data_IF_965657790195
#
_entry.id   IF_965657790195
#
_cell.length_a   1.000
_cell.length_b   1.000
_cell.length_c   1.000
_cell.angle_alpha   90.00
_cell.angle_beta   90.00
_cell.angle_gamma   90.00
#
_symmetry.space_group_name_H-M   'P 1'
#
loop_
_entity.id
_entity.type
_entity.pdbx_description
1 polymer ?
#
# COMPACT_ATOMS: atom_id res chain seq x y z
N UNK A 1 0.43 -24.47 6.92
CA UNK A 1 -0.83 -24.04 6.41
C UNK A 1 -0.85 -25.39 5.69
N UNK A 2 -0.64 -25.53 4.51
CA UNK A 2 -1.30 -26.38 3.47
C UNK A 2 -1.48 -28.07 4.08
N UNK A 3 -0.89 -28.36 4.67
CA UNK A 3 -0.76 -29.71 6.00
C UNK A 3 -2.00 -29.13 6.84
N UNK A 4 -2.12 -28.37 7.39
CA UNK A 4 -3.57 -28.14 7.83
C UNK A 4 -4.93 -27.96 7.32
N UNK A 5 -4.86 -27.39 6.10
CA UNK A 5 -5.77 -27.43 5.27
C UNK A 5 -5.94 -28.54 4.25
N UNK A 6 -5.47 -29.55 4.56
CA UNK A 6 -5.17 -30.60 3.45
C UNK A 6 -5.11 -30.62 2.06
N UNK A 7 -4.50 -29.03 2.08
CA UNK A 7 -4.47 -28.56 0.18
C UNK A 7 -3.20 -28.91 -0.32
N UNK A 8 -3.22 -29.20 -1.63
CA UNK A 8 -2.11 -29.02 -2.55
C UNK A 8 -1.17 -27.53 -3.05
N UNK A 9 -0.47 -27.95 -3.06
CA UNK A 9 0.60 -26.92 -3.45
C UNK A 9 1.10 -26.61 -4.89
N UNK A 10 0.84 -25.33 -5.41
CA UNK A 10 1.86 -24.86 -6.39
C UNK A 10 2.99 -24.06 -6.06
N UNK A 11 3.67 -23.96 -6.81
CA UNK A 11 5.08 -23.43 -6.59
C UNK A 11 4.93 -22.18 -7.61
N UNK A 12 4.60 -20.68 -7.45
CA UNK A 12 5.37 -19.99 -8.19
C UNK A 12 6.40 -19.38 -8.23
N UNK A 13 7.14 -19.44 -9.14
CA UNK A 13 8.97 -19.69 -8.82
C UNK A 13 9.10 -17.69 -10.34
N UNK A 14 9.52 -16.83 -9.65
CA UNK A 14 9.41 -15.45 -9.92
C UNK A 14 11.10 -15.40 -11.08
N UNK A 15 11.07 -15.55 -12.24
CA UNK A 15 12.23 -15.68 -13.11
C UNK A 15 12.73 -14.25 -13.69
N UNK A 16 11.95 -13.24 -13.19
CA UNK A 16 12.59 -11.51 -13.57
C UNK A 16 13.55 -11.49 -12.30
N UNK A 17 14.12 -11.66 -11.24
CA UNK A 17 14.98 -11.77 -10.40
C UNK A 17 16.11 -12.27 -10.76
N UNK A 18 16.27 -12.82 -11.82
CA UNK A 18 17.61 -14.47 -11.79
C UNK A 18 17.48 -15.30 -10.42
N UNK A 19 17.70 -16.29 -11.02
CA UNK A 19 18.38 -17.64 -9.70
C UNK A 19 17.05 -18.18 -9.97
N UNK A 20 16.18 -18.74 -10.65
CA UNK A 20 14.65 -19.40 -10.53
C UNK A 20 15.25 -20.73 -10.38
N UNK A 21 15.88 -21.00 -11.12
CA UNK A 21 16.22 -22.62 -10.56
C UNK A 21 16.73 -22.77 -9.13
N UNK A 22 17.74 -22.21 -8.77
CA UNK A 22 18.25 -22.48 -7.34
C UNK A 22 17.16 -22.13 -6.28
N UNK A 23 16.43 -20.94 -6.54
CA UNK A 23 15.39 -20.70 -5.99
C UNK A 23 14.09 -22.00 -5.75
N UNK A 24 13.65 -22.32 -6.75
CA UNK A 24 12.74 -23.21 -7.37
C UNK A 24 13.48 -24.70 -6.33
N UNK A 25 14.52 -25.13 -6.76
CA UNK A 25 14.76 -26.08 -6.44
C UNK A 25 14.95 -26.10 -4.83
N UNK A 26 15.71 -24.80 -4.16
CA UNK A 26 15.96 -25.61 -2.55
C UNK A 26 14.36 -24.99 -2.27
N UNK A 27 13.64 -24.15 -2.64
CA UNK A 27 12.11 -24.15 -2.12
C UNK A 27 11.55 -25.85 -2.13
N UNK A 28 11.89 -26.53 -2.58
CA UNK A 28 11.36 -27.99 -2.83
C UNK A 28 12.04 -28.71 -1.75
N UNK A 29 13.36 -28.38 -1.79
CA UNK A 29 14.64 -29.49 -1.31
C UNK A 29 14.56 -29.36 0.01
N UNK A 30 14.03 -27.99 0.63
CA UNK A 30 14.46 -27.32 2.16
C UNK A 30 12.73 -28.22 3.05
N UNK A 31 11.79 -28.64 2.07
CA UNK A 31 10.79 -28.71 2.52
C UNK A 31 10.94 -30.34 3.73
N UNK A 32 10.15 -30.76 4.41
CA UNK A 32 10.40 -32.52 4.88
C UNK A 32 9.24 -32.88 3.67
N UNK A 33 9.81 -34.69 3.31
CA UNK A 33 9.12 -35.39 2.79
C UNK A 33 7.63 -35.57 2.68
N UNK A 34 7.02 -35.13 3.50
CA UNK A 34 5.12 -35.10 4.15
C UNK A 34 5.10 -33.93 3.11
N UNK A 35 5.94 -32.49 3.17
CA UNK A 35 5.24 -31.26 2.72
C UNK A 35 5.81 -31.20 0.98
N UNK A 36 7.10 -31.75 0.73
CA UNK A 36 7.00 -31.95 -0.62
C UNK A 36 6.08 -32.66 -1.26
N UNK A 37 5.65 -34.11 -1.01
CA UNK A 37 4.34 -34.58 -1.46
C UNK A 37 3.30 -34.08 -1.78
N UNK A 38 3.20 -32.63 -1.52
CA UNK A 38 2.07 -31.76 -1.43
C UNK A 38 2.50 -30.97 -2.93
N UNK A 39 3.18 -30.49 -2.84
CA UNK A 39 4.03 -29.76 -3.93
C UNK A 39 3.46 -30.37 -5.39
N UNK A 40 1.98 -30.42 -6.07
CA UNK A 40 2.26 -30.75 -7.20
C UNK A 40 2.65 -30.23 -8.61
N UNK A 41 2.72 -28.82 -8.40
CA UNK A 41 3.70 -28.43 -10.02
C UNK A 41 4.13 -26.69 -9.54
N UNK A 42 4.85 -26.27 -10.60
CA UNK A 42 5.80 -24.69 -10.38
C UNK A 42 5.03 -24.46 -11.58
N UNK A 43 4.85 -23.16 -11.38
CA UNK A 43 4.31 -21.84 -12.12
C UNK A 43 5.91 -21.52 -12.52
N UNK A 44 6.25 -20.74 -13.67
CA UNK A 44 7.28 -19.91 -14.04
C UNK A 44 6.32 -18.70 -14.79
N UNK A 45 6.44 -17.14 -13.45
CA UNK A 45 6.11 -15.87 -13.29
C UNK A 45 7.14 -14.80 -13.98
N UNK A 46 6.59 -14.10 -14.66
CA UNK A 46 6.98 -12.88 -14.91
C UNK A 46 7.98 -13.29 -16.40
N UNK A 47 7.74 -14.49 -17.04
CA UNK A 47 8.82 -14.40 -18.24
C UNK A 47 9.24 -13.70 -19.74
N UNK A 48 10.61 -13.27 -19.40
CA UNK A 48 10.57 -11.96 -20.97
C UNK A 48 11.38 -13.03 -21.50
N UNK A 49 10.72 -12.85 -23.12
CA UNK A 49 11.68 -13.37 -24.15
C UNK A 49 10.33 -14.57 -25.07
N UNK A 50 11.06 -15.33 -26.11
CA UNK A 50 10.39 -16.05 -26.38
C UNK A 50 10.50 -17.61 -25.89
N UNK A 51 9.37 -17.92 -25.46
CA UNK A 51 9.03 -19.15 -24.67
C UNK A 51 9.79 -20.27 -25.33
N UNK A 52 9.64 -20.61 -26.67
CA UNK A 52 10.01 -21.61 -27.28
C UNK A 52 11.98 -21.69 -27.19
N UNK A 53 12.65 -20.84 -26.93
CA UNK A 53 13.70 -20.99 -26.25
C UNK A 53 14.07 -21.21 -24.96
N UNK A 54 12.71 -21.02 -24.01
CA UNK A 54 12.71 -21.74 -22.93
C UNK A 54 12.33 -23.21 -22.85
N UNK A 55 12.34 -24.12 -23.50
CA UNK A 55 11.94 -25.46 -23.45
C UNK A 55 13.00 -25.65 -22.74
N UNK A 56 13.89 -25.94 -23.19
CA UNK A 56 15.04 -26.77 -22.03
C UNK A 56 15.30 -26.04 -20.85
N UNK A 57 15.08 -24.95 -20.21
CA UNK A 57 14.57 -24.43 -18.97
C UNK A 57 13.55 -25.40 -18.22
N UNK A 58 12.33 -25.30 -18.99
CA UNK A 58 11.40 -25.89 -18.18
C UNK A 58 11.49 -27.52 -18.19
N UNK A 59 12.50 -28.63 -19.03
CA UNK A 59 13.00 -29.59 -19.00
C UNK A 59 13.94 -30.00 -17.82
N UNK A 60 15.16 -28.64 -17.58
CA UNK A 60 15.84 -28.73 -16.81
C UNK A 60 14.95 -28.43 -15.41
N UNK A 61 14.33 -27.52 -15.05
CA UNK A 61 13.38 -27.33 -13.23
C UNK A 61 13.11 -28.96 -13.06
N UNK A 62 12.09 -29.51 -13.35
CA UNK A 62 11.65 -30.54 -13.98
C UNK A 62 12.44 -31.63 -13.16
N UNK A 63 13.28 -31.58 -14.57
CA UNK A 63 15.09 -32.66 -13.72
C UNK A 63 14.99 -32.72 -12.77
N UNK A 64 15.75 -31.01 -12.27
CA UNK A 64 15.83 -30.75 -10.62
C UNK A 64 15.40 -30.69 -9.62
N UNK A 65 13.83 -30.67 -9.80
CA UNK A 65 13.01 -29.85 -8.90
C UNK A 65 12.34 -31.66 -8.53
N UNK A 66 12.19 -32.76 -9.58
CA UNK A 66 11.15 -33.69 -9.56
C UNK A 66 9.91 -33.45 -9.95
N UNK A 67 9.66 -32.23 -10.23
CA UNK A 67 8.23 -31.95 -9.72
C UNK A 67 7.55 -31.19 -11.27
N UNK A 68 6.15 -31.57 -11.97
CA UNK A 68 6.19 -30.84 -13.63
C UNK A 68 5.71 -29.27 -13.25
N UNK A 69 6.53 -28.60 -14.58
CA UNK A 69 5.97 -27.45 -14.84
C UNK A 69 4.96 -26.95 -15.10
N UNK A 70 3.64 -26.67 -14.86
CA UNK A 70 2.53 -26.41 -15.41
C UNK A 70 2.16 -25.34 -16.15
N UNK A 71 3.25 -24.25 -16.26
CA UNK A 71 3.24 -23.18 -17.22
C UNK A 71 4.19 -22.04 -17.13
N UNK A 72 4.20 -21.44 -18.38
CA UNK A 72 5.44 -20.32 -18.27
C UNK A 72 4.56 -19.32 -18.21
N UNK A 73 4.83 -18.24 -17.34
CA UNK A 73 3.41 -17.01 -17.65
C UNK A 73 4.76 -15.61 -18.18
N UNK A 74 4.18 -15.35 -19.15
CA UNK A 74 5.00 -14.16 -19.44
C UNK A 74 4.80 -12.83 -18.81
N UNK A 75 5.54 -11.87 -18.51
CA UNK A 75 5.75 -10.44 -18.21
C UNK A 75 4.84 -10.12 -18.75
N UNK A 76 3.76 -9.32 -18.21
CA UNK A 76 2.74 -8.97 -18.18
C UNK A 76 3.16 -6.95 -18.42
N UNK A 77 3.03 -6.02 -19.29
CA UNK A 77 3.76 -5.13 -18.79
C UNK A 77 1.69 -4.47 -18.60
N UNK A 78 0.70 -4.43 -18.47
CA UNK A 78 -0.12 -3.38 -18.87
C UNK A 78 -1.18 -3.96 -17.74
N UNK A 79 -0.44 -5.43 -16.88
CA UNK A 79 -1.82 -5.77 -16.01
C UNK A 79 -1.04 -5.27 -14.34
N UNK A 80 -1.36 -3.80 -13.67
CA UNK A 80 -1.55 -3.22 -12.35
C UNK A 80 -2.15 -3.49 -11.48
N UNK A 81 -1.15 -4.58 -10.80
CA UNK A 81 -1.40 -5.39 -10.04
C UNK A 81 -1.02 -4.85 -8.75
N UNK A 82 -1.66 -4.21 -7.40
CA UNK A 82 -1.31 -3.26 -6.39
C UNK A 82 -0.36 -4.32 -5.51
N UNK A 83 0.48 -3.73 -5.32
CA UNK A 83 1.63 -4.18 -4.50
C UNK A 83 0.82 -3.37 -3.00
N UNK A 84 1.06 -5.04 -1.88
CA UNK A 84 0.74 -4.87 -0.52
C UNK A 84 2.30 -3.91 -0.01
N UNK A 85 3.44 -3.60 -0.20
CA UNK A 85 4.49 -3.37 0.27
C UNK A 85 4.78 -2.10 -0.23
N UNK A 86 4.51 -1.16 1.27
CA UNK A 86 4.72 0.25 1.40
C UNK A 86 5.89 0.76 0.91
N UNK A 87 7.14 -0.57 0.33
CA UNK A 87 8.68 0.01 0.02
C UNK A 87 8.62 0.67 -1.21
N UNK A 88 7.39 0.87 -2.17
CA UNK A 88 7.64 1.95 -3.40
C UNK A 88 7.49 3.24 -2.89
N UNK A 89 6.60 4.31 -1.68
CA UNK A 89 6.44 5.41 -1.68
C UNK A 89 7.64 6.19 -1.46
N UNK A 90 8.82 5.18 -1.18
CA UNK A 90 10.08 5.99 -1.02
C UNK A 90 10.16 6.49 -2.80
N UNK A 91 10.13 6.06 -3.54
CA UNK A 91 9.98 6.24 -4.82
C UNK A 91 9.62 6.97 -5.63
N UNK A 92 8.34 6.99 -5.19
CA UNK A 92 7.22 7.94 -5.42
C UNK A 92 7.82 9.37 -5.89
N UNK A 93 7.33 10.80 -6.61
CA UNK A 93 7.53 11.72 -6.64
C UNK A 93 7.07 12.60 -5.35
N UNK A 94 8.16 13.90 -5.20
CA UNK A 94 7.60 14.32 -3.43
C UNK A 94 7.32 15.33 -3.49
N UNK A 95 7.09 16.54 -5.12
CA UNK A 95 7.02 17.64 -4.90
C UNK A 95 5.74 17.59 -5.87
N UNK A 96 4.92 19.24 -5.91
CA UNK A 96 4.37 19.96 -6.49
C UNK A 96 4.72 20.11 -7.86
N UNK A 97 4.11 19.89 -8.91
CA UNK A 97 4.35 19.99 -10.28
C UNK A 97 3.49 21.31 -11.16
N UNK A 98 3.40 22.14 -12.27
CA UNK A 98 2.76 23.10 -12.74
C UNK A 98 2.13 22.72 -13.45
N UNK A 99 0.96 22.56 -13.84
CA UNK A 99 0.25 22.36 -14.98
C UNK A 99 -0.54 20.98 -14.39
N UNK A 100 -0.49 20.66 -13.45
CA UNK A 100 -1.48 19.54 -12.93
C UNK A 100 -2.13 19.86 -11.98
N UNK A 101 -2.95 19.06 -11.47
CA UNK A 101 -3.84 19.14 -10.33
C UNK A 101 -2.85 18.39 -9.11
N UNK A 102 -2.19 18.60 -8.26
CA UNK A 102 -1.13 18.64 -7.22
C UNK A 102 -2.16 17.99 -6.04
N UNK A 103 -2.09 16.91 -5.91
CA UNK A 103 -2.76 15.54 -4.92
C UNK A 103 -1.44 15.25 -4.04
N UNK A 104 -1.07 15.79 -2.67
CA UNK A 104 -0.57 15.25 -1.63
C UNK A 104 -1.04 14.42 -0.39
N UNK A 105 -0.83 13.32 -0.47
CA UNK A 105 -1.09 12.18 0.44
C UNK A 105 -0.12 12.38 1.55
N UNK A 106 -0.71 12.75 2.76
CA UNK A 106 -0.10 13.23 4.12
C UNK A 106 0.69 11.66 4.64
N UNK A 107 1.79 11.15 4.68
CA UNK A 107 2.53 10.33 4.91
C UNK A 107 2.38 10.06 6.59
N UNK A 108 1.77 9.07 6.79
CA UNK A 108 1.83 8.83 8.20
C UNK A 108 2.40 7.53 8.22
N UNK A 109 3.17 7.17 10.00
CA UNK A 109 3.63 6.56 10.11
C UNK A 109 2.87 5.15 10.23
N UNK A 110 1.61 5.18 10.67
CA UNK A 110 0.89 4.16 10.59
C UNK A 110 0.02 3.97 9.24
N UNK A 111 -0.16 4.58 8.24
CA UNK A 111 -0.67 4.77 6.91
C UNK A 111 -1.06 3.15 6.74
N UNK A 112 -2.61 2.88 6.72
CA UNK A 112 -3.13 1.91 5.88
C UNK A 112 -4.32 1.87 4.48
N UNK A 113 -3.75 1.22 3.95
CA UNK A 113 -4.61 1.20 2.31
C UNK A 113 -4.09 2.05 1.25
N UNK A 114 -2.86 2.26 1.19
CA UNK A 114 -1.89 3.24 0.03
C UNK A 114 -2.71 3.01 -1.23
N UNK A 115 -3.70 1.78 -1.61
CA UNK A 115 -3.34 1.26 -2.68
C UNK A 115 -5.28 2.29 -3.08
N UNK A 116 -5.67 2.80 -2.26
CA UNK A 116 -6.53 3.75 -2.19
C UNK A 116 -6.47 4.92 -3.25
N UNK A 117 -5.10 5.25 -3.13
CA UNK A 117 -5.30 6.23 -4.04
C UNK A 117 -4.58 5.90 -5.51
N UNK A 118 -4.42 4.70 -5.94
CA UNK A 118 -3.84 4.18 -6.95
C UNK A 118 -4.57 4.64 -8.51
N UNK A 119 -5.84 5.12 -8.45
CA UNK A 119 -6.92 5.31 -9.59
C UNK A 119 -6.03 7.15 -9.80
N UNK A 120 -5.93 7.58 -9.17
CA UNK A 120 -5.46 9.13 -9.34
C UNK A 120 -4.05 9.53 -9.98
N UNK A 121 -2.78 8.40 -9.58
CA UNK A 121 -1.63 8.23 -9.98
C UNK A 121 -1.63 7.58 -11.72
N UNK A 122 -3.05 7.06 -12.35
CA UNK A 122 -2.82 6.69 -13.46
C UNK A 122 -3.76 8.14 -14.58
N UNK A 123 -4.52 9.40 -13.85
CA UNK A 123 -4.66 10.18 -14.16
C UNK A 123 -3.71 11.12 -14.46
N UNK A 124 -3.60 11.31 -16.24
CA UNK A 124 -2.50 12.28 -16.66
C UNK A 124 -2.73 13.47 -16.17
N UNK A 125 -3.69 13.91 -15.87
CA UNK A 125 -4.11 15.17 -15.73
C UNK A 125 -3.40 15.49 -13.62
N UNK A 126 -3.30 14.42 -12.95
CA UNK A 126 -3.00 14.57 -11.37
C UNK A 126 -1.68 14.26 -11.36
N UNK A 127 -0.87 14.78 -10.35
CA UNK A 127 0.08 14.90 -9.61
C UNK A 127 0.17 14.24 -8.36
N UNK A 128 0.03 13.04 -8.15
CA UNK A 128 0.08 12.48 -6.88
C UNK A 128 1.18 12.37 -6.23
N UNK A 129 1.59 12.72 -4.79
CA UNK A 129 2.43 12.58 -4.23
C UNK A 129 2.45 12.11 -2.69
N UNK A 130 3.41 11.87 -2.02
CA UNK A 130 3.32 11.62 -0.77
C UNK A 130 4.65 12.44 -0.06
N UNK A 131 3.66 13.06 0.95
CA UNK A 131 4.92 14.20 2.12
C UNK A 131 4.27 14.11 3.12
N UNK A 132 5.18 14.86 3.88
CA UNK A 132 5.43 15.76 5.15
C UNK A 132 6.22 16.82 4.96
N UNK A 133 6.14 17.31 4.04
CA UNK A 133 7.04 18.71 4.10
C UNK A 133 5.94 19.51 3.88
N UNK A 134 6.59 20.90 4.73
CA UNK A 134 5.60 21.82 4.75
C UNK A 134 5.16 22.63 3.32
N UNK A 135 6.21 22.68 2.60
CA UNK A 135 6.57 23.30 1.71
C UNK A 135 5.74 23.10 0.55
N UNK A 136 5.50 21.33 0.75
CA UNK A 136 5.37 20.77 -0.09
C UNK A 136 3.48 20.43 -0.37
N UNK A 137 3.41 20.42 1.15
CA UNK A 137 1.36 20.65 1.21
C UNK A 137 1.35 21.93 1.03
N UNK A 138 1.49 22.95 1.15
CA UNK A 138 1.50 24.21 0.43
C UNK A 138 1.21 24.53 -0.74
N UNK A 139 1.48 23.29 -1.41
CA UNK A 139 1.78 23.87 -3.07
C UNK A 139 0.66 23.13 -3.43
N UNK A 140 -0.55 21.99 -2.52
CA UNK A 140 -1.14 21.08 -3.14
C UNK A 140 -2.22 22.06 -3.51
N UNK A 141 -3.08 21.17 -4.59
CA UNK A 141 -4.45 21.39 -4.41
C UNK A 141 -5.41 20.85 -3.83
N UNK A 142 -4.58 19.68 -3.29
CA UNK A 142 -5.66 18.89 -2.83
C UNK A 142 -4.94 18.20 -1.99
N UNK A 143 -4.72 17.84 -0.35
CA UNK A 143 -4.35 17.55 0.54
C UNK A 143 -5.33 16.17 1.03
N UNK A 144 -5.15 15.01 0.86
CA UNK A 144 -5.24 13.58 1.59
C UNK A 144 -4.97 13.32 3.19
N UNK A 145 -5.69 13.26 3.71
CA UNK A 145 -5.73 12.28 5.16
C UNK A 145 -5.90 10.76 4.59
N UNK A 146 -5.37 9.97 4.51
CA UNK A 146 -5.31 8.57 4.29
C UNK A 146 -5.89 7.49 5.52
N UNK A 147 -6.28 6.51 5.54
CA UNK A 147 -6.34 5.75 6.94
C UNK A 147 -5.05 5.42 7.42
N UNK A 148 -5.18 5.17 9.34
CA UNK A 148 -4.26 4.74 9.83
C UNK A 148 -4.71 3.48 11.01
N UNK A 149 -3.69 3.00 11.03
CA UNK A 149 -4.06 1.92 12.21
C UNK A 149 -3.59 2.70 13.52
N UNK A 150 -3.09 3.55 14.00
CA UNK A 150 -3.23 4.36 15.20
C UNK A 150 -3.29 5.81 15.15
N UNK A 151 -4.80 6.30 14.52
CA UNK A 151 -5.27 7.48 14.11
C UNK A 151 -4.67 8.58 15.18
N UNK A 152 -4.75 7.91 16.89
CA UNK A 152 -4.02 9.43 17.84
C UNK A 152 -3.06 9.77 17.64
N UNK A 153 -2.07 8.41 17.93
CA UNK A 153 -0.96 8.64 17.80
C UNK A 153 -0.05 9.38 16.10
N UNK A 154 -0.65 9.00 15.06
CA UNK A 154 -0.58 9.32 13.69
C UNK A 154 -0.70 11.13 13.93
N UNK A 155 -2.35 11.59 15.02
CA UNK A 155 -2.65 12.88 14.45
C UNK A 155 -1.37 13.38 15.74
N UNK A 156 -1.11 12.87 16.37
CA UNK A 156 0.11 13.76 17.71
C UNK A 156 1.16 13.96 17.12
N UNK A 157 1.68 12.53 16.14
CA UNK A 157 2.87 13.33 15.21
C UNK A 157 2.83 14.25 14.42
N UNK A 158 1.79 14.74 13.57
CA UNK A 158 1.42 15.40 12.32
C UNK A 158 1.24 16.65 13.38
N UNK A 159 0.88 16.68 14.66
CA UNK A 159 1.01 17.98 15.36
C UNK A 159 2.51 19.03 15.80
N UNK A 160 2.95 17.29 16.32
CA UNK A 160 4.40 18.06 16.74
C UNK A 160 5.30 17.93 15.67
N UNK A 161 5.41 17.81 14.25
CA UNK A 161 6.53 18.02 13.51
C UNK A 161 5.58 19.38 12.43
N UNK A 162 4.96 19.05 12.67
CA UNK A 162 3.75 21.07 12.22
C UNK A 162 3.32 20.45 10.66
N UNK A 163 2.82 19.29 10.47
CA UNK A 163 2.50 19.26 9.11
C UNK A 163 0.37 19.19 9.60
N UNK A 164 0.23 19.29 10.84
CA UNK A 164 -1.21 19.52 11.12
C UNK A 164 -1.39 21.36 10.81
N UNK A 165 -0.57 22.09 11.36
CA UNK A 165 -0.62 22.87 11.01
C UNK A 165 -0.40 23.84 9.65
N UNK A 166 -0.01 23.10 8.56
CA UNK A 166 0.52 23.46 7.38
C UNK A 166 -0.76 23.08 6.68
N UNK A 167 -1.29 21.63 6.79
CA UNK A 167 -2.57 21.32 6.55
C UNK A 167 -3.58 22.48 6.75
N UNK A 168 -3.65 23.26 7.64
CA UNK A 168 -4.93 23.73 8.43
C UNK A 168 -4.56 24.93 7.12
N UNK A 169 -2.90 25.38 7.52
CA UNK A 169 -2.83 26.64 6.62
C UNK A 169 -3.32 26.93 5.18
N UNK A 170 -2.64 25.31 4.20
CA UNK A 170 -2.91 25.37 2.70
C UNK A 170 -4.42 25.16 2.12
N UNK A 171 -5.73 24.60 3.68
CA UNK A 171 -6.87 24.60 3.35
C UNK A 171 -6.88 26.23 3.28
N UNK A 172 -6.50 26.92 4.22
CA UNK A 172 -7.26 28.72 4.36
C UNK A 172 -6.71 29.72 3.25
N UNK A 173 -5.42 28.95 2.86
CA UNK A 173 -5.23 28.96 1.06
C UNK A 173 -5.88 28.38 -0.05
N UNK A 174 -6.90 28.09 0.29
CA UNK A 174 -7.94 27.75 -1.09
C UNK A 174 -8.03 25.80 -1.41
N UNK A 175 -6.79 25.23 -0.46
CA UNK A 175 -6.67 23.77 -0.63
C UNK A 175 -7.58 22.97 -0.35
N UNK A 176 -8.14 21.96 -1.09
CA UNK A 176 -9.34 20.92 -0.47
C UNK A 176 -8.50 19.84 0.55
N UNK A 177 -9.04 19.74 1.43
CA UNK A 177 -9.13 18.92 2.38
C UNK A 177 -9.58 17.57 2.60
N UNK A 178 -8.96 16.12 2.29
CA UNK A 178 -9.97 15.07 2.30
C UNK A 178 -9.91 14.07 3.03
N UNK A 179 -10.78 13.64 4.00
CA UNK A 179 -9.81 12.65 5.17
C UNK A 179 -10.54 11.10 5.11
N UNK A 180 -9.94 10.18 4.68
CA UNK A 180 -10.26 8.56 4.54
C UNK A 180 -10.46 7.66 6.06
N UNK A 181 -11.18 7.10 6.14
CA UNK A 181 -11.32 6.18 7.53
C UNK A 181 -10.58 7.24 8.95
N UNK A 182 -9.63 6.93 8.91
CA UNK A 182 -8.65 7.34 10.62
C UNK A 182 -8.53 8.95 10.06
N UNK A 183 -8.38 9.18 8.65
CA UNK A 183 -8.09 10.96 8.31
C UNK A 183 -9.24 11.64 8.49
N UNK A 184 -10.28 10.60 8.13
CA UNK A 184 -11.50 11.17 8.30
C UNK A 184 -12.13 11.81 9.66
N UNK A 185 -11.76 10.86 10.49
CA UNK A 185 -11.32 11.20 11.96
C UNK A 185 -10.64 11.91 12.95
N UNK A 186 -9.36 12.76 12.16
CA UNK A 186 -8.63 13.19 12.37
C UNK A 186 -8.93 14.69 11.76
N UNK A 187 -10.05 15.02 10.75
CA UNK A 187 -10.25 16.29 10.42
C UNK A 187 -11.74 16.20 11.55
N UNK A 188 -12.21 16.00 12.24
CA UNK A 188 -13.30 16.27 13.31
C UNK A 188 -12.46 17.15 14.48
N UNK A 189 -13.09 17.51 15.54
CA UNK A 189 -13.09 18.46 16.28
C UNK A 189 -12.09 17.84 17.64
N UNK A 190 -12.75 16.77 17.98
CA UNK A 190 -12.26 16.01 18.58
C UNK A 190 -12.06 13.92 18.81
N UNK A 191 -10.54 13.23 18.99
CA UNK A 191 -10.49 12.27 18.22
C UNK A 191 -10.61 11.31 20.22
N UNK A 192 -11.10 9.94 20.69
CA UNK A 192 -11.17 9.72 21.85
C UNK A 192 -10.86 8.24 21.45
N UNK A 193 -10.08 7.20 22.36
CA UNK A 193 -10.09 6.56 22.84
C UNK A 193 -10.14 6.17 24.35
N UNK A 194 -11.28 5.54 24.59
CA UNK A 194 -11.37 5.54 25.87
C UNK A 194 -10.64 4.47 26.91
N UNK A 195 -10.85 3.58 25.38
CA UNK A 195 -10.97 1.91 26.64
C UNK A 195 -8.97 1.30 26.15
N UNK A 196 -8.28 2.55 25.55
CA UNK A 196 -6.94 2.38 24.47
C UNK A 196 -6.53 1.42 23.69
N UNK A 197 -7.32 1.19 23.01
CA UNK A 197 -6.99 0.17 21.72
C UNK A 197 -5.74 0.69 20.83
N UNK A 198 -5.64 1.90 20.50
CA UNK A 198 -4.95 2.41 20.35
C UNK A 198 -4.16 2.79 20.01
N UNK A 199 -3.88 3.54 21.55
CA UNK A 199 -2.42 3.54 22.24
C UNK A 199 -2.64 4.27 23.61
N UNK A 200 -1.89 5.17 24.17
CA UNK A 200 -2.05 5.59 25.70
C UNK A 200 -2.43 6.79 25.38
N UNK A 201 -2.87 7.64 24.43
CA UNK A 201 -3.53 8.63 24.46
C UNK A 201 -5.10 8.58 24.74
N UNK A 202 -5.77 8.63 25.55
CA UNK A 202 -7.13 8.25 25.42
C UNK A 202 -8.08 9.39 24.77
N UNK A 203 -7.44 10.77 24.70
CA UNK A 203 -8.31 11.34 23.65
C UNK A 203 -7.49 12.89 23.23
N UNK A 204 -7.70 13.31 22.41
CA UNK A 204 -7.27 14.79 21.64
C UNK A 204 -7.87 15.22 20.78
N UNK A 205 -7.36 16.84 20.52
CA UNK A 205 -7.93 17.82 20.04
C UNK A 205 -7.91 16.97 18.00
N UNK A 206 -8.79 16.81 17.25
CA UNK A 206 -8.79 16.95 15.97
C UNK A 206 -8.37 18.07 15.08
N UNK A 207 -8.18 18.15 13.63
CA UNK A 207 -7.58 19.54 12.97
C UNK A 207 -9.16 19.90 13.15
N UNK A 208 -10.18 19.96 13.32
CA UNK A 208 -11.39 21.18 13.10
C UNK A 208 -12.20 21.16 11.91
N UNK A 209 -11.71 20.33 11.27
CA UNK A 209 -12.18 21.39 9.66
C UNK A 209 -13.30 20.25 9.32
N UNK A 210 -14.14 19.92 10.31
CA UNK A 210 -15.32 19.45 9.46
C UNK A 210 -16.15 20.14 10.71
N UNK A 211 -17.63 20.44 10.43
CA UNK A 211 -18.33 21.47 11.09
C UNK A 211 -19.21 20.59 12.09
N UNK A 212 -19.16 20.59 12.97
CA UNK A 212 -19.97 19.90 14.15
C UNK A 212 -21.52 20.31 13.75
N UNK A 213 -22.58 19.94 12.87
CA UNK A 213 -24.40 20.20 13.10
C UNK A 213 -24.34 20.25 14.40
N UNK A 214 -24.60 21.28 15.35
CA UNK A 214 -25.08 21.57 16.72
C UNK A 214 -26.89 20.84 16.31
N UNK A 215 -26.78 19.67 17.49
CA UNK A 215 -28.29 18.99 17.69
C UNK A 215 -29.30 20.41 17.56
N UNK A 216 -30.08 19.85 16.67
CA UNK A 216 -31.32 20.71 16.55
C UNK A 216 -32.11 21.06 17.90
N UNK A 217 -31.73 22.55 18.61
CA UNK A 217 -32.76 22.16 20.19
C UNK A 217 -34.48 21.82 19.66
N UNK A 218 -34.90 20.54 19.87
CA UNK A 218 -36.09 19.85 19.96
C UNK A 218 -36.75 21.06 20.57
N UNK A 219 -37.38 22.01 20.11
CA UNK A 219 -38.42 22.93 20.17
C UNK A 219 -39.63 21.71 21.24
N UNK A 220 -39.67 21.94 22.50
CA UNK A 220 -40.82 21.73 23.10
C UNK A 220 -41.94 22.79 23.39
#
# INVERSE_FOLDING_TARGET
MARHAHADVILVADIDRGGVFASAYGSVALQTPEDRKRIKGIIVNKFRGDLRLFESGVKMMEEICGIPVLGVIPYYHDIYIEEEDSVELSLKQRKAVQGKVNVAVVLLRHLSNFTDFNMLEHDERVNLYYTNNVDDLMKADIILLPGSKSTIDDLYELRRNGVAQAILQARRNGATVMGICGGYQMMGQRIADPDGVEGSISQMPGLGLLLQKRPSKERR
#
